data_IF_256624690954
#
_entry.id   IF_256624690954
#
_cell.length_a   1.000
_cell.length_b   1.000
_cell.length_c   1.000
_cell.angle_alpha   90.00
_cell.angle_beta   90.00
_cell.angle_gamma   90.00
#
_symmetry.space_group_name_H-M   'P 1'
#
loop_
_entity.id
_entity.type
_entity.pdbx_description
1 polymer ?
#
# COMPACT_ATOMS: atom_id res chain seq x y z
N UNK A 1 2.68 -45.51 14.91
CA UNK A 1 3.14 -44.06 14.47
C UNK A 1 0.95 -43.28 13.74
N UNK A 2 1.32 -42.47 14.77
CA UNK A 2 -0.30 -41.71 14.22
C UNK A 2 0.29 -40.57 13.33
N UNK A 3 0.12 -41.08 12.15
CA UNK A 3 0.17 -40.07 11.18
C UNK A 3 -0.90 -38.55 11.02
N UNK A 4 -0.49 -37.54 11.45
CA UNK A 4 -0.61 -36.29 11.89
C UNK A 4 -0.67 -35.70 10.60
N UNK A 5 -2.68 -36.06 10.21
CA UNK A 5 -3.24 -35.32 8.70
C UNK A 5 -2.43 -34.30 8.88
N UNK A 6 -2.26 -34.02 7.58
CA UNK A 6 -1.52 -32.40 7.07
C UNK A 6 -2.84 -31.47 7.34
N UNK A 7 -2.61 -30.63 8.12
CA UNK A 7 -3.48 -29.32 8.81
C UNK A 7 -3.97 -28.69 7.01
N UNK A 8 -5.08 -28.55 7.24
CA UNK A 8 -6.03 -27.78 5.97
C UNK A 8 -4.58 -26.71 5.88
N UNK A 9 -4.51 -26.67 4.04
CA UNK A 9 -3.99 -25.28 3.20
C UNK A 9 -5.43 -24.40 3.17
N UNK A 10 -4.45 -22.84 3.83
CA UNK A 10 -5.77 -22.15 3.01
C UNK A 10 -5.36 -21.99 1.80
N UNK A 11 -7.15 -21.70 0.82
CA UNK A 11 -7.22 -21.11 -0.01
C UNK A 11 -6.50 -19.62 -0.63
N UNK A 12 -7.16 -19.06 0.46
CA UNK A 12 -6.60 -17.79 0.33
C UNK A 12 -6.06 -17.12 1.54
N UNK A 13 -4.86 -16.45 0.99
CA UNK A 13 -4.16 -15.65 2.36
C UNK A 13 -3.64 -14.45 1.59
N UNK A 14 -4.77 -13.07 2.71
CA UNK A 14 -4.79 -11.80 2.66
C UNK A 14 -3.83 -11.22 3.46
N UNK A 15 -2.85 -10.37 3.22
CA UNK A 15 -2.38 -9.55 4.03
C UNK A 15 -2.70 -7.97 3.72
N UNK A 16 -2.59 -7.78 4.44
CA UNK A 16 -2.96 -5.92 4.48
C UNK A 16 -1.75 -4.81 5.50
N UNK A 17 -1.11 -3.96 4.95
CA UNK A 17 -0.27 -3.13 5.52
C UNK A 17 -0.63 -2.23 5.62
N UNK A 18 -1.46 -1.68 6.77
CA UNK A 18 -1.88 -0.45 6.94
C UNK A 18 -0.90 0.54 7.58
N UNK A 19 0.00 1.38 6.59
CA UNK A 19 1.54 2.27 6.63
C UNK A 19 0.48 3.47 7.71
N UNK A 20 1.41 3.72 8.19
CA UNK A 20 1.57 4.93 8.82
C UNK A 20 0.26 4.95 9.92
N UNK A 21 -0.49 3.45 10.41
CA UNK A 21 -1.27 2.92 11.24
C UNK A 21 -0.71 3.11 13.02
N UNK A 22 -0.89 4.01 13.58
CA UNK A 22 -0.33 4.06 14.96
C UNK A 22 -0.99 2.52 15.99
N UNK A 23 0.24 2.02 16.30
CA UNK A 23 -0.85 0.24 17.31
C UNK A 23 -1.82 1.17 18.38
N UNK A 24 -1.65 2.45 18.96
CA UNK A 24 -2.43 2.74 20.05
C UNK A 24 -4.09 3.47 19.36
N UNK A 25 -4.03 2.98 18.57
CA UNK A 25 -5.36 3.11 17.34
C UNK A 25 -6.52 2.40 17.66
N UNK A 26 -5.56 0.56 17.42
CA UNK A 26 -6.73 -0.17 17.73
C UNK A 26 -7.46 -0.22 19.16
N UNK A 27 -7.00 0.40 20.23
CA UNK A 27 -7.21 0.76 21.60
C UNK A 27 -7.97 1.72 21.56
N UNK A 28 -7.38 3.15 21.20
CA UNK A 28 -8.21 4.16 21.05
C UNK A 28 -9.18 4.45 20.61
N UNK A 29 -9.54 3.72 19.55
CA UNK A 29 -10.72 3.94 19.11
C UNK A 29 -11.88 2.74 19.04
N UNK A 30 -11.15 1.54 19.77
CA UNK A 30 -11.51 0.43 19.89
C UNK A 30 -13.58 0.30 19.91
N UNK A 31 -14.35 0.97 20.85
CA UNK A 31 -15.57 1.70 21.20
C UNK A 31 -16.30 2.35 19.63
N UNK A 32 -15.04 2.73 18.60
CA UNK A 32 -15.86 3.49 17.24
C UNK A 32 -15.94 2.08 16.29
N UNK A 33 -15.07 1.23 16.24
CA UNK A 33 -15.03 -0.06 15.57
C UNK A 33 -16.17 -1.07 15.46
N UNK A 34 -16.32 -1.13 13.92
CA UNK A 34 -17.68 -1.80 14.26
C UNK A 34 -17.90 -3.29 14.92
N UNK A 35 -19.05 -4.37 15.51
CA UNK A 35 -18.82 -5.14 16.25
C UNK A 35 -18.00 -6.01 15.50
N UNK A 36 -19.19 -6.12 14.48
CA UNK A 36 -18.57 -7.29 13.43
C UNK A 36 -17.37 -7.14 12.38
N UNK A 37 -17.13 -5.75 12.16
CA UNK A 37 -15.95 -5.29 11.24
C UNK A 37 -14.26 -5.75 11.80
N UNK A 38 -13.38 -5.91 11.17
CA UNK A 38 -12.41 -6.39 10.41
C UNK A 38 -11.16 -5.87 11.90
N UNK A 39 -11.37 -4.88 12.10
CA UNK A 39 -10.12 -4.89 13.36
C UNK A 39 -11.01 -5.56 14.67
N UNK A 40 -12.50 -5.40 15.36
CA UNK A 40 -12.92 -6.19 16.26
C UNK A 40 -12.82 -7.57 15.89
N UNK A 41 -12.83 -8.01 14.88
CA UNK A 41 -13.29 -9.50 14.95
C UNK A 41 -11.41 -10.37 14.76
N UNK A 42 -10.60 -8.93 14.64
CA UNK A 42 -8.95 -9.66 14.41
C UNK A 42 -8.68 -10.29 15.46
N UNK A 43 -8.94 -8.65 16.16
CA UNK A 43 -8.63 -9.06 18.27
C UNK A 43 -9.07 -9.48 18.61
N UNK A 44 -10.48 -10.00 18.63
CA UNK A 44 -11.26 -11.05 19.64
C UNK A 44 -11.19 -12.76 18.85
N UNK A 45 -10.59 -12.53 17.95
CA UNK A 45 -10.74 -13.75 17.04
C UNK A 45 -9.62 -14.65 16.24
N UNK A 46 -8.52 -13.29 16.12
CA UNK A 46 -7.64 -13.75 16.02
C UNK A 46 -6.14 -13.86 16.63
N UNK A 47 -5.14 -13.35 16.35
CA UNK A 47 -4.07 -13.79 17.24
C UNK A 47 -2.96 -12.22 17.14
N UNK A 48 -2.97 -11.46 18.44
CA UNK A 48 -1.89 -10.38 18.63
C UNK A 48 -0.88 -10.39 18.80
N UNK A 49 0.28 -10.26 18.17
CA UNK A 49 1.60 -10.13 18.50
C UNK A 49 1.56 -8.79 19.29
N UNK A 50 1.80 -8.78 20.03
CA UNK A 50 1.70 -6.91 20.99
C UNK A 50 3.16 -6.91 21.15
N UNK A 51 4.55 -7.67 20.64
CA UNK A 51 5.46 -6.82 21.20
C UNK A 51 6.69 -6.85 20.07
N UNK A 52 5.50 -6.89 19.06
CA UNK A 52 6.57 -7.03 17.29
C UNK A 52 7.03 -5.51 17.58
N UNK A 53 8.78 -5.62 17.60
CA UNK A 53 9.76 -4.25 17.61
C UNK A 53 10.27 -4.26 16.01
N UNK A 54 10.33 -2.66 15.88
CA UNK A 54 11.00 -2.66 14.35
C UNK A 54 12.82 -2.64 14.89
N UNK A 55 13.88 -3.82 14.53
CA UNK A 55 15.06 -3.64 14.57
C UNK A 55 15.84 -2.36 13.91
N UNK A 56 15.12 -1.47 13.25
CA UNK A 56 16.00 -0.59 12.49
C UNK A 56 15.53 0.60 12.70
N UNK A 57 16.18 1.91 11.80
CA UNK A 57 16.12 3.31 11.69
C UNK A 57 16.62 3.84 10.29
N UNK A 58 16.18 4.20 9.35
CA UNK A 58 14.47 5.12 9.18
C UNK A 58 13.59 3.96 8.85
N UNK A 59 12.46 4.07 9.85
CA UNK A 59 10.86 3.19 9.20
C UNK A 59 10.45 3.54 7.82
N UNK A 60 11.25 4.20 6.87
CA UNK A 60 10.26 4.52 6.17
C UNK A 60 9.56 3.25 5.10
N UNK A 61 8.52 3.61 4.29
CA UNK A 61 7.52 3.08 3.81
C UNK A 61 8.14 1.98 2.97
N UNK A 62 9.15 2.05 1.81
CA UNK A 62 10.02 1.38 1.16
C UNK A 62 10.77 0.07 2.15
N UNK A 63 11.20 0.28 3.48
CA UNK A 63 11.95 -0.39 4.28
C UNK A 63 11.29 -1.35 4.95
N UNK A 64 9.91 -0.64 5.73
CA UNK A 64 8.64 -1.08 6.16
C UNK A 64 8.19 -2.90 5.24
N UNK A 65 7.52 -2.24 4.37
CA UNK A 65 6.82 -3.18 3.87
C UNK A 65 7.85 -3.93 2.89
N UNK A 66 9.17 -3.77 2.91
CA UNK A 66 10.12 -4.86 2.58
C UNK A 66 10.33 -6.20 3.29
N UNK A 67 10.57 -5.45 4.48
CA UNK A 67 11.44 -5.98 5.76
C UNK A 67 10.40 -7.04 6.26
N UNK A 68 9.07 -6.60 6.78
CA UNK A 68 7.35 -7.93 7.16
C UNK A 68 7.94 -8.71 6.44
N UNK A 69 7.84 -8.92 4.46
CA UNK A 69 7.46 -9.36 3.75
C UNK A 69 8.49 -10.64 3.39
N UNK A 70 9.72 -9.98 3.62
CA UNK A 70 11.22 -10.31 3.17
C UNK A 70 11.63 -11.26 4.66
N UNK A 71 11.23 -11.21 5.91
CA UNK A 71 11.25 -11.32 7.40
C UNK A 71 12.98 -10.85 7.38
N UNK A 72 13.47 -9.66 7.09
CA UNK A 72 15.12 -9.41 6.82
C UNK A 72 15.06 -7.55 7.20
N UNK A 73 16.06 -7.41 7.45
CA UNK A 73 16.28 -5.86 7.73
C UNK A 73 16.93 -5.05 6.70
N UNK A 74 16.45 -3.93 6.22
CA UNK A 74 17.35 -3.72 5.63
C UNK A 74 18.95 -3.98 4.63
N UNK A 75 19.31 -4.03 5.80
CA UNK A 75 21.15 -3.94 5.29
C UNK A 75 20.70 -5.66 4.81
N UNK A 76 19.93 -6.57 4.93
CA UNK A 76 19.87 -7.77 4.15
C UNK A 76 19.00 -7.34 2.61
N UNK A 77 18.13 -6.74 2.68
CA UNK A 77 16.94 -6.75 1.69
C UNK A 77 17.44 -5.83 0.78
N UNK A 78 18.18 -4.58 1.31
CA UNK A 78 18.81 -3.71 0.08
C UNK A 78 17.98 -2.65 0.23
N UNK A 79 16.92 -2.67 0.71
CA UNK A 79 16.02 -1.19 0.69
C UNK A 79 16.06 -0.61 1.98
N UNK A 80 16.96 0.25 1.73
CA UNK A 80 17.17 1.49 3.11
C UNK A 80 16.14 2.85 3.35
N UNK A 81 15.63 2.75 2.56
CA UNK A 81 14.70 3.86 1.94
C UNK A 81 13.64 3.99 0.87
N UNK A 82 12.55 4.87 0.78
CA UNK A 82 12.27 5.30 -0.41
C UNK A 82 13.24 5.43 -1.17
N UNK A 83 14.17 6.37 -0.81
CA UNK A 83 15.38 6.85 -1.91
C UNK A 83 16.73 6.94 -0.86
N UNK A 84 17.57 6.25 -1.74
CA UNK A 84 18.98 6.48 -1.22
C UNK A 84 19.81 7.29 -2.39
N UNK A 85 21.10 7.72 -1.71
CA UNK A 85 22.23 7.46 -2.71
C UNK A 85 22.94 6.93 -3.21
N UNK A 86 22.90 6.37 -4.65
CA UNK A 86 23.78 5.27 -4.87
C UNK A 86 24.95 5.88 -5.58
N UNK A 87 26.35 5.42 -4.76
CA UNK A 87 27.52 6.26 -4.48
C UNK A 87 28.54 5.23 -5.66
N UNK A 88 28.11 4.32 -6.78
CA UNK A 88 28.45 4.03 -8.06
C UNK A 88 27.79 4.59 -9.31
N UNK A 89 26.42 4.88 -8.82
CA UNK A 89 25.87 5.79 -10.07
C UNK A 89 25.75 7.22 -9.66
N UNK A 90 26.38 7.92 -8.52
CA UNK A 90 26.09 8.94 -8.49
C UNK A 90 24.91 9.53 -8.46
N UNK A 91 24.11 8.62 -8.11
CA UNK A 91 22.63 9.39 -8.34
C UNK A 91 21.71 9.26 -7.12
N UNK A 92 20.31 9.53 -6.57
CA UNK A 92 19.61 9.22 -5.83
C UNK A 92 19.00 8.31 -6.70
N UNK A 93 18.66 6.90 -5.87
CA UNK A 93 17.73 5.77 -6.91
C UNK A 93 16.60 5.74 -5.85
N UNK A 94 15.41 5.60 -6.28
CA UNK A 94 14.45 5.34 -5.82
C UNK A 94 13.54 3.48 -5.84
N UNK A 95 13.35 3.53 -4.32
CA UNK A 95 13.33 2.06 -4.15
C UNK A 95 12.60 1.07 -4.74
N UNK A 96 11.20 1.26 -6.03
CA UNK A 96 11.11 0.70 -6.66
C UNK A 96 11.24 1.20 -8.39
N UNK A 97 12.00 1.99 -8.50
CA UNK A 97 12.33 2.45 -9.63
C UNK A 97 12.78 0.96 -10.59
N UNK A 98 12.69 1.13 -12.16
CA UNK A 98 13.49 0.13 -12.80
C UNK A 98 13.51 0.77 -14.60
N UNK A 99 14.09 1.74 -14.71
CA UNK A 99 14.35 2.12 -16.01
C UNK A 99 13.96 0.85 -17.25
N UNK A 100 13.89 0.02 -17.26
CA UNK A 100 14.25 -1.24 -17.97
C UNK A 100 12.93 -1.46 -18.41
N UNK A 101 12.05 -1.51 -17.56
CA UNK A 101 10.44 -1.69 -17.75
C UNK A 101 9.60 -0.46 -18.42
N UNK A 102 8.42 -0.78 -19.40
CA UNK A 102 7.30 0.24 -19.35
C UNK A 102 6.27 0.53 -18.68
N UNK A 103 5.66 1.59 -18.22
CA UNK A 103 4.32 1.51 -18.03
C UNK A 103 2.96 1.03 -19.10
N UNK A 104 2.53 0.11 -18.29
CA UNK A 104 1.07 -0.47 -18.51
C UNK A 104 0.16 -0.10 -18.12
N UNK A 105 -0.79 0.46 -18.77
CA UNK A 105 -1.93 1.31 -18.28
C UNK A 105 -2.32 2.74 -18.68
N UNK A 106 -0.84 3.39 -18.62
CA UNK A 106 -0.88 4.51 -19.32
C UNK A 106 0.29 5.06 -20.32
N UNK A 107 0.27 6.58 -20.84
CA UNK A 107 1.86 6.95 -21.30
C UNK A 107 2.34 7.72 -20.13
N UNK A 108 1.97 7.62 -18.87
CA UNK A 108 3.15 8.05 -18.24
C UNK A 108 4.82 7.77 -17.52
N UNK A 109 5.08 8.21 -16.86
CA UNK A 109 6.27 7.50 -16.89
C UNK A 109 6.28 6.74 -15.36
N UNK A 110 5.25 6.29 -14.60
CA UNK A 110 5.16 6.11 -13.50
C UNK A 110 4.98 4.52 -13.28
N UNK A 111 4.70 3.71 -14.52
CA UNK A 111 4.96 2.45 -14.35
C UNK A 111 6.77 1.80 -14.21
N UNK A 112 7.38 2.66 -14.46
CA UNK A 112 8.86 2.61 -14.69
C UNK A 112 9.19 1.84 -13.31
N UNK A 113 8.57 0.33 -12.83
CA UNK A 113 8.95 0.26 -11.67
C UNK A 113 9.13 -1.40 -11.57
N UNK A 114 9.59 -1.84 -10.51
CA UNK A 114 9.71 -3.42 -10.49
C UNK A 114 10.21 -3.70 -9.14
N UNK A 115 10.19 -5.10 -8.37
CA UNK A 115 10.99 -5.15 -7.38
C UNK A 115 12.91 -5.37 -7.51
N UNK A 116 13.18 -4.93 -8.62
CA UNK A 116 14.43 -5.30 -9.21
C UNK A 116 15.59 -4.73 -7.89
N UNK A 117 15.28 -3.71 -6.97
CA UNK A 117 16.69 -3.21 -6.56
C UNK A 117 16.42 -3.97 -4.80
N UNK A 118 15.18 -5.43 -4.63
CA UNK A 118 15.33 -5.61 -3.14
C UNK A 118 16.25 -7.19 -3.53
N UNK A 119 16.68 -7.20 -2.75
CA UNK A 119 17.74 -8.50 -2.86
C UNK A 119 17.77 -9.67 -2.39
N UNK A 120 16.03 -9.75 -1.70
CA UNK A 120 15.95 -10.98 -1.01
C UNK A 120 14.55 -11.09 -1.97
N UNK A 121 14.13 -12.67 -1.45
CA UNK A 121 13.01 -13.54 -1.86
C UNK A 121 12.33 -12.51 -0.68
N UNK A 122 10.53 -12.95 -1.01
CA UNK A 122 9.65 -12.23 0.02
C UNK A 122 9.09 -13.81 0.22
N UNK A 123 8.20 -13.58 1.32
CA UNK A 123 7.38 -15.32 1.52
C UNK A 123 6.54 -14.95 0.32
N UNK A 124 6.10 -14.43 -0.08
CA UNK A 124 5.34 -14.56 -1.52
C UNK A 124 5.94 -14.94 -2.60
N UNK A 125 7.34 -15.06 -2.66
CA UNK A 125 8.13 -15.87 -3.86
C UNK A 125 8.23 -17.21 -3.13
N UNK A 126 8.52 -17.31 -1.73
CA UNK A 126 8.76 -18.93 -1.05
C UNK A 126 7.48 -19.58 -1.41
N UNK A 127 6.48 -19.28 -1.00
CA UNK A 127 4.70 -19.66 -2.13
C UNK A 127 5.11 -19.95 -3.09
N UNK A 128 5.49 -19.46 -3.84
CA UNK A 128 5.45 -19.54 -5.75
C UNK A 128 6.30 -20.81 -5.87
N UNK A 129 7.56 -20.82 -5.03
CA UNK A 129 8.67 -21.97 -5.27
C UNK A 129 7.92 -22.91 -4.24
N UNK A 130 7.36 -23.33 -3.46
CA UNK A 130 6.79 -24.28 -2.45
C UNK A 130 5.71 -24.75 -3.42
N UNK A 131 5.17 -24.08 -4.49
CA UNK A 131 3.96 -24.52 -5.31
C UNK A 131 4.19 -24.69 -5.95
N UNK A 132 5.49 -24.70 -6.92
CA UNK A 132 6.26 -24.91 -7.90
C UNK A 132 5.39 -24.27 -8.92
N UNK A 133 4.76 -22.87 -8.58
CA UNK A 133 4.33 -21.63 -9.48
C UNK A 133 3.18 -21.44 -9.72
N UNK A 134 2.00 -23.08 -8.72
CA UNK A 134 0.59 -22.84 -9.13
C UNK A 134 0.11 -21.92 -8.36
N UNK A 135 0.60 -21.54 -7.19
CA UNK A 135 -0.06 -19.88 -6.20
C UNK A 135 0.12 -18.96 -7.26
N UNK A 136 -1.25 -17.96 -7.24
CA UNK A 136 -1.17 -16.89 -7.39
C UNK A 136 -0.55 -15.70 -6.69
N UNK A 137 -0.28 -14.95 -6.99
CA UNK A 137 0.43 -13.55 -6.05
C UNK A 137 0.32 -12.03 -6.78
N UNK A 138 -0.52 -11.52 -5.92
CA UNK A 138 -0.86 -10.00 -6.77
C UNK A 138 -0.73 -9.20 -5.64
N UNK A 139 0.24 -8.31 -5.77
CA UNK A 139 0.55 -7.06 -4.89
C UNK A 139 -0.87 -5.61 -5.44
N UNK A 140 -1.40 -4.81 -4.31
CA UNK A 140 -1.86 -3.37 -4.80
C UNK A 140 -2.15 -2.88 -3.40
N UNK A 141 -1.46 -2.12 -3.97
CA UNK A 141 -1.38 -0.33 -3.08
C UNK A 141 -1.27 0.66 -3.95
N UNK A 142 -1.77 1.86 -3.39
CA UNK A 142 -1.66 3.48 -3.83
C UNK A 142 -0.55 3.73 -4.44
N UNK A 143 0.75 3.36 -3.50
CA UNK A 143 1.98 3.74 -3.84
C UNK A 143 2.74 2.21 -4.44
N UNK A 144 3.29 2.78 -6.03
CA UNK A 144 3.72 1.15 -6.30
C UNK A 144 4.67 0.66 -4.97
N UNK A 145 5.55 1.14 -4.42
CA UNK A 145 6.40 0.40 -3.36
C UNK A 145 5.35 -0.19 -2.61
N UNK A 146 4.41 -0.27 -1.96
CA UNK A 146 3.66 -0.82 -1.37
C UNK A 146 3.11 -1.90 -1.62
N UNK A 147 2.85 -1.99 -3.44
CA UNK A 147 2.11 -3.46 -3.90
C UNK A 147 3.52 -4.23 -4.65
N UNK A 148 4.27 -3.66 -5.28
CA UNK A 148 5.89 -4.43 -5.74
C UNK A 148 6.54 -4.97 -5.16
N UNK A 149 6.98 -4.37 -3.85
CA UNK A 149 7.88 -4.84 -2.48
C UNK A 149 7.54 -5.93 -2.08
N UNK A 150 6.36 -5.80 -1.32
CA UNK A 150 5.67 -7.03 -0.69
C UNK A 150 5.77 -8.42 -1.59
N UNK A 151 5.18 -8.15 -3.05
CA UNK A 151 4.84 -9.14 -3.63
C UNK A 151 5.77 -9.75 -4.09
N UNK A 152 6.92 -9.29 -3.94
CA UNK A 152 8.83 -9.59 -4.26
C UNK A 152 8.63 -10.21 -6.11
N UNK A 153 9.68 -10.99 -6.09
CA UNK A 153 9.63 -11.15 -7.92
C UNK A 153 9.16 -11.80 -8.61
N UNK A 154 8.71 -13.22 -8.20
CA UNK A 154 7.77 -13.87 -9.05
C UNK A 154 6.13 -13.75 -8.86
N UNK A 155 5.97 -12.32 -8.36
CA UNK A 155 4.81 -12.21 -8.47
C UNK A 155 3.84 -12.25 -9.95
N UNK A 156 2.56 -12.58 -9.86
CA UNK A 156 1.78 -12.55 -11.09
C UNK A 156 1.00 -11.54 -11.44
N UNK A 157 1.33 -10.15 -10.31
CA UNK A 157 0.80 -8.76 -10.70
C UNK A 157 1.09 -8.15 -9.53
N UNK A 158 1.56 -7.24 -9.90
CA UNK A 158 1.47 -5.74 -9.02
C UNK A 158 0.33 -4.78 -9.38
N UNK A 159 -0.34 -4.11 -8.74
CA UNK A 159 -0.61 -2.57 -9.78
C UNK A 159 -0.88 -1.65 -8.63
N UNK A 160 -0.67 -0.25 -9.21
CA UNK A 160 -0.79 0.74 -8.40
C UNK A 160 -1.37 1.84 -9.24
N UNK A 161 -1.26 2.77 -8.54
CA UNK A 161 -2.16 4.27 -9.06
C UNK A 161 -0.91 5.57 -9.58
N UNK A 162 -1.62 5.86 -10.57
CA UNK A 162 -0.76 6.34 -11.12
C UNK A 162 -1.49 7.88 -11.06
N UNK A 163 -0.64 8.84 -10.27
CA UNK A 163 -1.30 10.38 -10.08
C UNK A 163 -1.53 11.21 -11.42
N UNK A 164 -1.16 10.94 -12.30
CA UNK A 164 -0.83 11.80 -13.71
C UNK A 164 -2.27 11.11 -14.61
N UNK A 165 -2.65 10.26 -14.29
CA UNK A 165 -4.07 10.17 -15.31
C UNK A 165 -5.13 9.56 -14.16
N UNK A 166 -5.02 9.26 -13.39
CA UNK A 166 -6.35 9.15 -12.45
C UNK A 166 -6.39 7.50 -12.33
N UNK A 167 -5.51 7.07 -13.02
CA UNK A 167 -5.95 5.32 -13.08
C UNK A 167 -5.13 4.68 -12.25
N UNK A 168 -5.26 2.86 -12.23
CA UNK A 168 -4.13 1.87 -11.55
C UNK A 168 -3.42 1.31 -12.92
N UNK A 169 -2.64 1.31 -12.57
CA UNK A 169 -1.47 0.67 -13.52
C UNK A 169 -0.50 -0.51 -13.05
N UNK A 170 0.31 -0.73 -14.01
CA UNK A 170 1.54 -1.93 -13.98
C UNK A 170 2.45 -1.58 -15.16
N UNK A 171 3.45 -2.37 -14.59
CA UNK A 171 5.06 -2.53 -15.68
C UNK A 171 4.89 -3.62 -16.72
N UNK A 172 5.81 -3.46 -17.87
CA UNK A 172 5.43 -4.54 -18.81
C UNK A 172 6.55 -5.53 -18.28
N UNK A 173 6.91 -5.60 -16.76
CA UNK A 173 7.84 -6.44 -15.89
C UNK A 173 6.82 -7.78 -15.38
N UNK A 174 5.42 -6.96 -15.33
CA UNK A 174 4.54 -8.15 -14.96
C UNK A 174 3.82 -8.97 -16.07
N UNK A 175 2.93 -8.02 -17.15
CA UNK A 175 2.16 -8.11 -18.35
C UNK A 175 2.43 -7.37 -19.10
N UNK A 176 1.86 -7.31 -20.21
CA UNK A 176 1.92 -6.08 -21.66
C UNK A 176 0.85 -5.80 -21.47
N UNK A 177 -0.29 -5.90 -21.19
CA UNK A 177 -2.18 -5.29 -21.02
C UNK A 177 -2.76 -5.32 -19.66
N UNK A 178 -3.33 -4.36 -19.65
CA UNK A 178 -3.96 -4.51 -18.29
C UNK A 178 -5.29 -5.60 -18.43
N UNK A 179 -5.37 -6.70 -17.61
CA UNK A 179 -6.72 -7.45 -17.36
C UNK A 179 -7.90 -6.60 -17.72
N UNK A 180 -8.57 -6.87 -18.53
CA UNK A 180 -10.53 -6.30 -18.82
C UNK A 180 -10.77 -5.91 -17.46
N UNK A 181 -10.76 -6.64 -15.99
CA UNK A 181 -11.56 -6.33 -14.65
C UNK A 181 -11.10 -5.20 -14.30
N UNK A 182 -9.41 -4.65 -14.72
CA UNK A 182 -8.45 -3.60 -14.35
C UNK A 182 -8.78 -2.12 -15.16
N UNK A 183 -9.06 -2.77 -16.32
CA UNK A 183 -9.86 -1.54 -17.44
C UNK A 183 -11.08 -1.52 -16.76
N UNK A 184 -11.94 -2.41 -16.20
CA UNK A 184 -13.16 -1.90 -16.41
C UNK A 184 -13.53 -1.25 -14.92
N UNK A 185 -12.60 -1.22 -13.82
CA UNK A 185 -12.51 -0.81 -12.67
C UNK A 185 -12.16 0.84 -13.17
N UNK A 186 -10.85 1.27 -13.83
CA UNK A 186 -10.15 2.23 -14.25
C UNK A 186 -11.73 3.12 -14.79
N UNK A 187 -12.55 2.56 -15.91
CA UNK A 187 -13.62 3.02 -16.48
C UNK A 187 -14.54 3.84 -15.58
N UNK A 188 -14.68 3.43 -14.52
CA UNK A 188 -15.77 3.93 -13.77
C UNK A 188 -15.57 5.45 -12.89
N UNK A 189 -14.15 5.99 -13.16
CA UNK A 189 -13.57 6.88 -12.83
C UNK A 189 -14.07 7.37 -11.01
N UNK A 190 -13.32 6.51 -10.38
CA UNK A 190 -13.83 6.52 -8.70
C UNK A 190 -13.26 7.51 -8.44
N UNK A 191 -11.97 8.33 -8.55
CA UNK A 191 -11.65 9.42 -8.23
C UNK A 191 -12.40 10.39 -8.20
N UNK A 192 -12.48 11.13 -9.93
CA UNK A 192 -13.77 12.13 -9.82
C UNK A 192 -14.86 12.09 -8.66
N UNK A 193 -15.75 10.62 -8.89
CA UNK A 193 -16.63 10.46 -8.03
C UNK A 193 -16.52 10.92 -6.95
N UNK A 194 -15.50 11.11 -6.05
CA UNK A 194 -15.06 11.50 -4.72
C UNK A 194 -14.45 12.73 -4.45
N UNK A 195 -13.92 13.11 -5.74
CA UNK A 195 -13.96 14.72 -5.79
C UNK A 195 -15.05 15.25 -5.80
N UNK A 196 -15.99 14.99 -6.46
CA UNK A 196 -17.25 15.25 -6.83
C UNK A 196 -18.13 15.89 -5.26
N UNK A 197 -18.00 14.00 -4.49
CA UNK A 197 -18.52 14.65 -2.74
C UNK A 197 -17.93 14.92 -2.13
N UNK A 198 -16.44 15.49 -2.18
CA UNK A 198 -15.42 15.86 -1.42
C UNK A 198 -15.10 14.96 -0.37
N UNK A 199 -14.19 15.79 0.89
CA UNK A 199 -13.72 14.95 1.98
C UNK A 199 -14.52 15.77 3.32
N UNK A 200 -15.41 15.00 4.22
CA UNK A 200 -15.52 15.71 5.31
C UNK A 200 -15.95 14.72 6.48
N UNK A 201 -16.24 15.18 7.87
CA UNK A 201 -16.02 13.85 8.65
C UNK A 201 -17.41 13.12 8.51
N UNK A 202 -16.98 11.84 9.36
CA UNK A 202 -18.18 10.83 8.68
C UNK A 202 -18.81 10.37 9.76
N UNK A 203 -18.87 11.40 10.92
CA UNK A 203 -19.70 11.14 12.05
C UNK A 203 -19.81 12.69 12.73
N UNK A 204 -20.81 13.04 13.29
CA UNK A 204 -20.90 15.03 13.98
C UNK A 204 -20.02 14.84 14.89
N UNK A 205 -19.37 15.86 14.52
CA UNK A 205 -17.61 16.46 14.93
C UNK A 205 -18.00 16.41 16.54
N UNK A 206 -19.01 16.56 17.26
CA UNK A 206 -19.12 16.26 18.72
C UNK A 206 -18.59 15.05 19.31
N UNK A 207 -18.67 14.35 18.31
CA UNK A 207 -18.27 12.56 18.70
C UNK A 207 -17.02 12.57 18.79
N UNK A 208 -15.67 13.20 18.30
CA UNK A 208 -14.65 13.16 17.95
C UNK A 208 -13.58 13.25 19.47
N UNK A 209 -14.43 13.22 20.47
CA UNK A 209 -13.13 13.25 22.10
C UNK A 209 -12.55 12.41 21.81
N UNK A 210 -12.54 11.56 21.25
CA UNK A 210 -10.70 10.62 21.18
C UNK A 210 -9.44 11.32 20.48
N UNK A 211 -9.60 12.82 19.45
CA UNK A 211 -9.40 13.40 18.28
C UNK A 211 -8.61 14.78 19.34
N UNK A 212 -7.97 15.54 19.10
CA UNK A 212 -7.69 17.08 19.26
C UNK A 212 -8.42 17.85 18.01
N UNK A 213 -8.47 19.24 18.65
CA UNK A 213 -9.56 19.58 17.36
C UNK A 213 -8.79 19.61 16.22
N UNK A 214 -10.01 20.06 15.00
CA UNK A 214 -9.18 19.96 13.46
C UNK A 214 -8.56 20.78 13.25
N UNK A 215 -8.52 22.05 13.65
CA UNK A 215 -7.45 22.86 13.22
C UNK A 215 -6.19 23.33 14.02
N UNK A 216 -4.99 22.43 13.39
CA UNK A 216 -3.63 22.62 14.12
C UNK A 216 -2.85 23.38 13.01
N UNK A 217 -2.21 24.09 13.74
CA UNK A 217 -1.03 25.35 13.02
C UNK A 217 0.04 24.08 11.99
N UNK A 218 0.19 23.11 13.03
CA UNK A 218 1.35 22.48 12.05
C UNK A 218 1.08 21.32 11.19
N UNK A 219 -0.05 21.15 10.94
CA UNK A 219 -0.75 20.41 9.97
C UNK A 219 -0.68 20.74 8.29
N UNK A 220 -0.78 20.13 7.79
CA UNK A 220 0.09 20.18 6.33
C UNK A 220 -1.46 20.90 5.21
N UNK A 221 -1.81 22.11 4.72
CA UNK A 221 -2.24 22.57 3.97
C UNK A 221 -2.22 21.95 2.30
N UNK A 222 -2.31 20.36 2.49
CA UNK A 222 -2.00 19.72 1.10
C UNK A 222 -3.48 19.78 0.18
N UNK A 223 -4.64 20.53 0.69
CA UNK A 223 -5.73 20.13 -0.21
C UNK A 223 -6.41 21.90 0.10
N UNK A 224 -5.23 22.75 0.41
CA UNK A 224 -5.79 24.23 0.79
C UNK A 224 -6.39 24.54 1.84
N UNK A 225 -6.28 23.83 2.59
CA UNK A 225 -6.54 24.11 4.35
C UNK A 225 -6.24 22.93 5.37
N UNK A 226 -6.26 22.92 6.89
CA UNK A 226 -6.01 21.91 7.53
C UNK A 226 -7.88 22.08 8.42
N UNK A 227 -8.69 22.08 7.71
CA UNK A 227 -9.52 22.04 8.79
C UNK A 227 -11.01 21.46 7.55
N UNK A 228 -12.12 20.46 8.16
CA UNK A 228 -12.95 19.99 7.44
C UNK A 228 -14.19 21.32 7.41
N UNK A 229 -15.02 21.05 6.29
CA UNK A 229 -14.53 19.79 5.32
C UNK A 229 -13.71 20.94 4.01
N UNK A 230 -13.37 19.45 3.09
CA UNK A 230 -12.30 19.63 1.77
C UNK A 230 -13.42 19.44 1.18
N UNK A 231 -13.52 20.66 -0.03
CA UNK A 231 -14.03 20.74 -1.41
C UNK A 231 -13.21 20.24 -2.75
N UNK A 232 -13.10 18.97 -2.92
CA UNK A 232 -12.22 18.48 -3.87
C UNK A 232 -12.91 19.16 -5.31
N UNK A 233 -13.65 19.42 -5.50
CA UNK A 233 -14.22 19.48 -7.59
C UNK A 233 -13.52 19.71 -8.11
N UNK A 234 -12.59 21.13 -7.39
CA UNK A 234 -11.80 21.96 -8.14
C UNK A 234 -10.26 21.02 -8.68
N UNK A 235 -10.37 19.73 -8.29
CA UNK A 235 -9.03 18.90 -8.82
C UNK A 235 -9.42 18.25 -9.72
N UNK A 236 -11.07 17.89 -10.05
CA UNK A 236 -11.72 17.25 -11.39
C UNK A 236 -10.81 17.56 -12.69
N UNK A 237 -10.26 15.78 -13.31
CA UNK A 237 -9.80 16.55 -14.68
C UNK A 237 -8.33 17.41 -14.58
N UNK A 238 -7.98 17.64 -13.26
CA UNK A 238 -6.47 18.51 -12.92
C UNK A 238 -5.23 17.99 -12.13
N UNK A 239 -5.47 17.27 -10.75
CA UNK A 239 -4.55 17.09 -10.32
C UNK A 239 -5.52 15.45 -9.76
N UNK A 240 -5.29 14.51 -10.38
CA UNK A 240 -5.59 13.11 -9.42
C UNK A 240 -4.59 13.12 -8.24
N UNK A 241 -3.54 13.33 -8.39
CA UNK A 241 -2.73 13.43 -6.96
C UNK A 241 -3.57 13.35 -5.19
N UNK A 242 -4.19 14.28 -5.54
CA UNK A 242 -4.59 14.86 -3.96
C UNK A 242 -5.62 13.43 -3.71
N UNK A 243 -6.07 12.93 -4.54
CA UNK A 243 -6.72 11.56 -3.47
C UNK A 243 -5.67 10.86 -2.78
N UNK A 244 -4.72 10.74 -2.84
CA UNK A 244 -3.44 10.29 -2.09
C UNK A 244 -3.02 10.77 -0.83
N UNK A 245 -4.32 12.24 -0.57
CA UNK A 245 -3.60 12.37 0.65
C UNK A 245 -4.81 12.87 2.06
N UNK A 246 -5.86 11.99 0.94
CA UNK A 246 -7.23 11.81 1.50
C UNK A 246 -6.92 10.62 1.92
N UNK A 247 -8.12 9.87 3.63
CA UNK A 247 -8.21 8.68 3.85
C UNK A 247 -8.65 7.77 2.39
N UNK A 248 -9.87 8.46 1.95
CA UNK A 248 -9.65 7.41 0.24
C UNK A 248 -9.27 7.35 -0.53
N UNK A 249 -7.67 7.39 -0.22
CA UNK A 249 -6.55 6.94 -1.43
C UNK A 249 -5.46 6.22 -0.25
N UNK A 250 -5.82 6.30 0.83
CA UNK A 250 -4.70 6.14 1.61
C UNK A 250 -5.54 4.40 2.23
#
# INVERSE_FOLDING_TARGET
GNAQLPLPRPKLVVGVVIDQMRWDYLYRYYERYLPTGGFKRMMNQGNSCENTLIPYTPTYTGCGHSSIYTGTVPAINGITGNFWWDRNQLRSVYCAEDKTVNTVGSNSTQGKMSPRNLLTTTICDELKFATNNRSKVIGISIKDRGGILPAGHNANAAYWYDNSVGNWITSDYYMTALPKWVDAFNNQKWVDKYYEKGWDLLYPAATYTQSTEDEKAYEAKALGGNKFPYNLKSYIGKDYGKISTTPMGN
#
